data_IF_438455738285
#
_entry.id   IF_438455738285
#
_cell.length_a   1.000
_cell.length_b   1.000
_cell.length_c   1.000
_cell.angle_alpha   90.00
_cell.angle_beta   90.00
_cell.angle_gamma   90.00
#
_symmetry.space_group_name_H-M   'P 1'
#
loop_
_entity.id
_entity.type
_entity.pdbx_description
1 polymer ?
#
# COMPACT_ATOMS: atom_id res chain seq x y z
N UNK A 1 33.81 -13.07 -15.70
CA UNK A 1 33.80 -14.33 -15.15
C UNK A 1 33.35 -13.21 -13.77
N UNK A 2 32.33 -13.54 -13.13
CA UNK A 2 31.58 -12.79 -11.87
C UNK A 2 32.07 -13.91 -10.52
N UNK A 3 33.06 -13.62 -9.74
CA UNK A 3 33.35 -13.95 -8.58
C UNK A 3 32.38 -14.63 -7.79
N UNK A 4 32.07 -15.86 -7.69
CA UNK A 4 30.49 -16.42 -6.72
C UNK A 4 31.44 -15.78 -5.23
N UNK A 5 29.76 -14.93 -4.33
CA UNK A 5 30.18 -14.51 -3.70
C UNK A 5 30.07 -15.64 -2.14
N UNK A 6 31.07 -15.13 -1.54
CA UNK A 6 31.30 -16.04 -0.10
C UNK A 6 29.91 -17.02 0.65
N UNK A 7 29.76 -17.61 0.75
CA UNK A 7 29.25 -18.31 1.21
C UNK A 7 28.82 -17.98 2.68
N UNK A 8 27.56 -17.60 2.87
CA UNK A 8 26.91 -16.38 4.36
C UNK A 8 27.11 -17.77 5.05
N UNK A 9 27.94 -17.91 6.33
CA UNK A 9 28.23 -18.77 7.26
C UNK A 9 26.89 -19.60 8.29
N UNK A 10 25.81 -18.54 7.92
CA UNK A 10 24.07 -18.65 8.61
C UNK A 10 23.71 -19.87 7.73
N UNK A 11 23.68 -19.80 6.77
CA UNK A 11 23.27 -20.73 5.23
C UNK A 11 23.87 -22.18 5.12
N UNK A 12 25.07 -22.23 5.79
CA UNK A 12 25.00 -23.74 6.20
C UNK A 12 24.18 -24.74 7.15
N UNK A 13 23.47 -24.03 8.66
CA UNK A 13 22.50 -24.18 9.07
C UNK A 13 21.46 -25.15 8.45
N UNK A 14 20.89 -23.79 7.68
CA UNK A 14 19.30 -24.07 6.57
C UNK A 14 19.72 -24.97 5.60
N UNK A 15 20.78 -25.30 5.19
CA UNK A 15 21.77 -26.43 4.16
C UNK A 15 21.47 -27.84 5.03
N UNK A 16 22.08 -28.12 6.06
CA UNK A 16 22.31 -28.79 6.91
C UNK A 16 20.01 -29.48 7.31
N UNK A 17 19.58 -28.74 7.92
CA UNK A 17 18.60 -29.06 8.27
C UNK A 17 17.76 -29.26 6.79
N UNK A 18 17.90 -28.94 5.51
CA UNK A 18 17.01 -29.69 4.63
C UNK A 18 17.56 -31.24 4.37
N UNK A 19 18.90 -31.12 4.25
CA UNK A 19 19.67 -32.47 4.10
C UNK A 19 19.14 -33.46 5.21
N UNK A 20 18.36 -33.26 6.50
CA UNK A 20 17.93 -34.36 7.15
C UNK A 20 16.93 -34.89 6.56
N UNK A 21 16.25 -33.94 5.76
CA UNK A 21 14.68 -34.55 5.26
C UNK A 21 14.89 -34.69 4.02
N UNK A 22 16.07 -34.29 3.13
CA UNK A 22 15.92 -34.83 2.11
C UNK A 22 17.36 -35.03 1.59
N UNK A 23 18.03 -36.77 1.86
CA UNK A 23 19.26 -37.18 0.84
C UNK A 23 19.27 -36.56 -0.29
N UNK A 24 20.33 -36.51 -0.72
CA UNK A 24 20.76 -36.74 -2.27
C UNK A 24 20.23 -37.57 -3.09
N UNK A 25 19.38 -37.48 -3.99
CA UNK A 25 19.43 -38.87 -5.07
C UNK A 25 17.78 -38.59 -5.89
N UNK A 26 17.66 -37.82 -5.28
CA UNK A 26 16.17 -37.75 -5.87
C UNK A 26 14.87 -36.59 -6.32
N UNK A 27 15.05 -35.74 -7.34
CA UNK A 27 14.03 -34.63 -7.38
C UNK A 27 13.97 -34.79 -8.95
N UNK A 28 12.86 -33.95 -8.83
CA UNK A 28 11.65 -33.68 -10.31
C UNK A 28 12.74 -32.76 -11.28
N UNK A 29 12.74 -33.10 -12.51
CA UNK A 29 13.46 -31.70 -13.54
C UNK A 29 12.76 -30.41 -12.68
N UNK A 30 13.93 -29.49 -12.60
CA UNK A 30 12.99 -28.19 -12.14
C UNK A 30 12.11 -27.64 -12.89
N UNK A 31 11.63 -27.33 -14.38
CA UNK A 31 10.92 -27.48 -14.91
C UNK A 31 9.35 -27.93 -14.67
N UNK A 32 9.16 -29.22 -14.14
CA UNK A 32 8.20 -30.02 -13.65
C UNK A 32 7.96 -29.62 -12.50
N UNK A 33 8.56 -29.28 -11.84
CA UNK A 33 8.27 -29.04 -10.30
C UNK A 33 7.83 -27.56 -10.37
N UNK A 34 8.13 -26.72 -10.91
CA UNK A 34 7.67 -25.33 -11.87
C UNK A 34 6.60 -25.17 -11.73
N UNK A 35 5.75 -26.03 -13.01
CA UNK A 35 4.50 -26.00 -13.12
C UNK A 35 3.30 -26.18 -12.01
N UNK A 36 4.07 -26.81 -11.29
CA UNK A 36 3.19 -27.65 -10.25
C UNK A 36 3.19 -26.94 -8.90
N UNK A 37 4.14 -26.06 -8.88
CA UNK A 37 4.42 -24.67 -7.99
C UNK A 37 3.41 -23.72 -8.37
N UNK A 38 3.84 -23.35 -9.73
CA UNK A 38 2.95 -22.07 -9.86
C UNK A 38 1.91 -22.12 -9.67
N UNK A 39 1.14 -23.79 -9.95
CA UNK A 39 -0.55 -23.37 -9.82
C UNK A 39 -1.41 -23.49 -8.53
N UNK A 40 0.15 -24.13 -7.37
CA UNK A 40 -0.03 -24.02 -6.06
C UNK A 40 0.17 -23.11 -5.00
N UNK A 41 1.13 -21.89 -5.73
CA UNK A 41 1.27 -20.51 -5.53
C UNK A 41 0.10 -19.75 -5.78
N UNK A 42 -0.38 -19.72 -7.06
CA UNK A 42 -1.92 -19.44 -7.43
C UNK A 42 -3.02 -19.49 -6.16
N UNK A 43 -3.10 -20.70 -5.91
CA UNK A 43 -4.22 -21.02 -5.09
C UNK A 43 -3.94 -20.22 -3.66
N UNK A 44 -2.46 -20.75 -3.37
CA UNK A 44 -2.38 -19.98 -1.59
C UNK A 44 -2.56 -18.55 -1.59
N UNK A 45 -1.63 -17.84 -2.48
CA UNK A 45 -1.44 -16.60 -2.61
C UNK A 45 -2.42 -15.84 -3.04
N UNK A 46 -3.99 -16.26 -3.39
CA UNK A 46 -5.11 -16.06 -3.36
C UNK A 46 -5.91 -16.10 -1.95
N UNK A 47 -5.29 -16.34 -0.87
CA UNK A 47 -6.36 -16.46 0.19
C UNK A 47 -6.52 -15.41 0.90
N UNK A 48 -5.50 -14.36 0.71
CA UNK A 48 -5.70 -13.07 1.37
C UNK A 48 -5.81 -11.84 0.19
N UNK A 49 -5.06 -12.29 -1.02
CA UNK A 49 -5.44 -11.72 -1.97
C UNK A 49 -6.23 -11.72 -3.10
N UNK A 50 -6.49 -10.86 -4.32
CA UNK A 50 -7.03 -11.00 -5.23
C UNK A 50 -6.67 -10.51 -6.11
N UNK A 51 -6.79 -10.90 -7.74
CA UNK A 51 -6.06 -10.19 -8.99
C UNK A 51 -7.54 -9.69 -9.72
N UNK A 52 -7.48 -8.78 -10.27
CA UNK A 52 -8.03 -8.65 -12.11
C UNK A 52 -7.64 -8.01 -12.30
N UNK A 53 -7.54 -8.20 -14.17
CA UNK A 53 -7.20 -7.95 -15.10
C UNK A 53 -7.90 -6.92 -15.82
N UNK A 54 -7.74 -5.70 -16.37
CA UNK A 54 -8.43 -4.47 -16.70
C UNK A 54 -8.05 -4.00 -18.24
N UNK A 55 -9.03 -4.19 -19.14
CA UNK A 55 -8.69 -3.70 -20.68
C UNK A 55 -9.08 -2.24 -20.66
N UNK A 56 -7.91 -1.58 -20.82
CA UNK A 56 -8.13 -0.07 -20.58
C UNK A 56 -8.80 0.32 -21.84
N UNK A 57 -8.63 0.14 -23.22
CA UNK A 57 -9.51 0.37 -23.97
C UNK A 57 -11.37 0.13 -23.59
N UNK A 58 -11.59 -0.89 -23.92
CA UNK A 58 -12.99 -1.38 -22.94
C UNK A 58 -13.85 -0.49 -22.09
N UNK A 59 -12.45 -0.52 -21.01
CA UNK A 59 -13.04 0.08 -19.97
C UNK A 59 -13.76 -1.19 -19.02
N UNK A 60 -13.46 -2.36 -19.19
CA UNK A 60 -14.10 -3.60 -18.39
C UNK A 60 -12.80 -4.43 -17.94
N UNK A 61 -13.05 -4.94 -16.61
CA UNK A 61 -12.04 -6.10 -16.16
C UNK A 61 -12.17 -7.44 -17.56
N UNK A 62 -11.43 -8.00 -18.12
CA UNK A 62 -11.40 -8.98 -18.68
C UNK A 62 -10.77 -10.38 -17.98
N UNK A 63 -10.32 -10.38 -16.62
CA UNK A 63 -10.46 -11.22 -15.70
C UNK A 63 -10.72 -11.01 -14.25
N UNK A 64 -11.11 -11.72 -13.48
CA UNK A 64 -11.17 -11.77 -11.90
C UNK A 64 -11.02 -12.87 -11.24
N UNK A 65 -9.77 -13.29 -10.57
CA UNK A 65 -9.75 -14.22 -9.57
C UNK A 65 -11.01 -13.89 -8.93
N UNK A 66 -10.98 -15.77 -8.20
CA UNK A 66 -11.93 -16.11 -7.15
C UNK A 66 -11.34 -15.87 -5.85
N UNK A 67 -10.30 -14.94 -5.77
CA UNK A 67 -9.90 -14.57 -4.23
C UNK A 67 -10.95 -13.43 -3.77
N UNK A 68 -11.49 -12.69 -4.81
CA UNK A 68 -11.88 -11.59 -4.21
C UNK A 68 -13.34 -11.93 -3.20
N UNK A 69 -13.64 -12.79 -3.53
CA UNK A 69 -15.37 -13.65 -2.37
C UNK A 69 -14.66 -13.93 -1.33
N UNK A 70 -13.56 -13.77 -1.03
CA UNK A 70 -12.98 -14.22 0.11
C UNK A 70 -11.94 -13.47 0.86
N UNK A 71 -11.71 -11.72 0.27
CA UNK A 71 -11.01 -11.06 0.38
C UNK A 71 -11.88 -9.52 1.09
N UNK A 72 -13.72 -9.67 0.01
CA UNK A 72 -14.52 -8.33 -0.26
C UNK A 72 -15.56 -9.27 0.13
N UNK A 73 -15.71 -10.44 0.02
CA UNK A 73 -17.55 -11.36 -0.01
C UNK A 73 -18.12 -11.15 -1.73
N UNK A 74 -17.81 -10.65 -2.36
CA UNK A 74 -18.29 -10.18 -3.67
C UNK A 74 -18.03 -11.48 -4.63
N UNK A 75 -18.73 -12.25 -5.65
CA UNK A 75 -18.73 -13.12 -6.24
C UNK A 75 -17.99 -12.55 -7.17
N UNK A 76 -16.78 -13.40 -7.61
CA UNK A 76 -16.19 -12.80 -8.96
C UNK A 76 -17.00 -12.31 -10.65
N UNK A 77 -18.34 -13.41 -11.04
CA UNK A 77 -19.10 -12.98 -11.29
C UNK A 77 -19.75 -11.90 -11.29
N UNK A 78 -20.04 -11.04 -10.16
CA UNK A 78 -20.42 -9.82 -10.27
C UNK A 78 -20.16 -8.66 -9.74
N UNK A 79 -18.53 -8.78 -10.14
CA UNK A 79 -17.81 -7.43 -9.48
C UNK A 79 -17.72 -6.66 -11.10
N UNK A 80 -17.92 -5.91 -10.79
CA UNK A 80 -17.57 -4.23 -12.06
C UNK A 80 -16.08 -3.20 -10.96
N UNK A 81 -15.41 -2.68 -11.88
CA UNK A 81 -14.75 -1.49 -11.74
C UNK A 81 -15.38 -0.67 -10.69
N UNK A 82 -16.46 0.03 -11.37
CA UNK A 82 -17.70 0.79 -10.51
C UNK A 82 -18.01 0.26 -9.06
N UNK A 83 -18.50 -1.21 -8.99
CA UNK A 83 -18.74 -1.70 -7.73
C UNK A 83 -17.73 -1.41 -6.75
N UNK A 84 -16.23 -1.70 -7.19
CA UNK A 84 -14.76 -1.91 -6.56
C UNK A 84 -15.03 -0.13 -6.07
N UNK A 85 -15.10 0.48 -7.08
CA UNK A 85 -14.77 1.88 -6.45
C UNK A 85 -16.02 2.52 -5.37
N UNK A 86 -17.40 2.69 -5.73
CA UNK A 86 -18.52 2.56 -4.73
C UNK A 86 -18.02 2.12 -3.75
N UNK A 87 -17.25 0.62 -3.73
CA UNK A 87 -16.93 0.38 -1.86
C UNK A 87 -15.63 0.66 -1.24
N UNK A 88 -14.34 2.18 -1.99
CA UNK A 88 -14.78 2.92 -1.41
C UNK A 88 -14.50 3.28 -0.11
N UNK A 89 -14.09 3.48 0.83
CA UNK A 89 -14.27 4.24 2.35
C UNK A 89 -14.60 5.85 2.09
N UNK A 90 -15.82 5.98 2.32
CA UNK A 90 -16.15 7.72 2.21
C UNK A 90 -14.84 8.68 2.52
N UNK A 91 -14.38 8.69 3.08
CA UNK A 91 -12.90 9.61 3.37
C UNK A 91 -12.18 8.98 2.80
N UNK A 92 -11.72 7.93 2.57
CA UNK A 92 -10.42 7.66 1.30
C UNK A 92 -10.93 8.13 -0.36
N UNK A 93 -12.16 7.93 -0.22
CA UNK A 93 -12.40 8.22 -2.14
C UNK A 93 -12.17 9.47 -2.69
N UNK A 94 -11.87 10.64 -2.24
CA UNK A 94 -10.87 11.84 -2.84
C UNK A 94 -9.63 11.77 -3.15
N UNK A 95 -9.02 11.13 -1.57
CA UNK A 95 -7.68 10.67 -1.81
C UNK A 95 -7.09 9.29 -2.90
N UNK A 96 -7.62 8.40 -2.96
CA UNK A 96 -8.37 7.05 -4.11
C UNK A 96 -8.11 7.88 -5.16
N UNK A 97 -9.20 8.39 -5.65
CA UNK A 97 -9.74 8.55 -7.00
C UNK A 97 -8.54 9.78 -7.36
N UNK A 98 -8.11 10.74 -6.68
CA UNK A 98 -7.14 11.53 -7.05
C UNK A 98 -5.89 10.76 -7.70
N UNK A 99 -5.08 9.98 -6.97
CA UNK A 99 -4.06 9.20 -7.03
C UNK A 99 -4.24 8.35 -8.52
N UNK A 100 -5.80 7.84 -8.47
CA UNK A 100 -5.95 6.68 -9.77
C UNK A 100 -5.59 8.02 -10.91
N UNK A 101 -6.16 8.43 -11.26
CA UNK A 101 -6.57 9.73 -12.26
C UNK A 101 -4.59 10.26 -12.17
N UNK A 102 -4.56 10.68 -11.26
CA UNK A 102 -2.84 10.84 -11.50
C UNK A 102 -1.84 10.01 -12.42
N UNK A 103 -2.25 8.67 -12.08
CA UNK A 103 -1.47 7.29 -12.18
C UNK A 103 -1.91 6.97 -13.66
N UNK A 104 -3.16 7.00 -14.48
CA UNK A 104 -4.03 7.12 -15.66
C UNK A 104 -3.28 8.22 -16.58
N UNK A 105 -2.69 9.82 -16.06
CA UNK A 105 -2.21 10.53 -16.43
C UNK A 105 -0.51 10.40 -16.83
N UNK A 106 -0.15 9.83 -16.00
CA UNK A 106 1.25 9.27 -15.98
C UNK A 106 1.36 8.11 -17.12
N UNK A 107 0.52 6.87 -17.21
CA UNK A 107 0.36 6.08 -17.95
C UNK A 107 -0.15 6.36 -19.54
N UNK A 108 -1.11 7.73 -19.45
CA UNK A 108 -0.90 7.99 -20.79
C UNK A 108 0.67 9.24 -21.49
N UNK A 109 1.25 9.74 -20.68
CA UNK A 109 2.04 10.38 -21.20
C UNK A 109 3.22 10.00 -21.08
N UNK A 110 3.66 8.81 -20.52
CA UNK A 110 4.77 8.21 -20.81
C UNK A 110 4.96 6.76 -21.36
N UNK A 111 3.56 6.34 -21.64
CA UNK A 111 3.27 5.02 -22.34
C UNK A 111 4.47 3.78 -21.96
N UNK A 112 5.10 3.44 -22.96
CA UNK A 112 6.11 2.39 -23.08
C UNK A 112 6.87 2.97 -21.21
N UNK A 113 7.29 3.72 -21.02
CA UNK A 113 8.12 3.73 -19.65
C UNK A 113 7.45 3.65 -18.58
N UNK A 114 5.99 3.32 -18.29
CA UNK A 114 5.42 2.94 -17.56
C UNK A 114 5.22 1.07 -17.01
N UNK A 115 5.56 0.37 -18.28
CA UNK A 115 5.67 -0.41 -18.37
C UNK A 115 6.82 -1.41 -16.94
N UNK A 116 6.67 -2.08 -16.22
CA UNK A 116 7.66 -2.42 -15.02
C UNK A 116 7.50 -1.24 -14.18
N UNK A 117 6.60 -0.44 -14.00
CA UNK A 117 6.28 0.18 -13.09
C UNK A 117 5.12 -0.13 -12.04
N UNK A 118 5.36 0.32 -10.68
CA UNK A 118 4.16 -0.87 -9.77
C UNK A 118 3.44 0.89 -8.83
N UNK A 119 2.68 1.00 -9.22
CA UNK A 119 1.85 1.88 -8.29
C UNK A 119 1.18 1.23 -7.31
N UNK A 120 1.68 1.26 -5.88
CA UNK A 120 0.89 0.68 -5.07
C UNK A 120 0.12 2.20 -4.37
N UNK A 121 -1.52 1.45 -3.85
CA UNK A 121 -2.30 2.09 -3.18
C UNK A 121 -3.13 1.40 -2.02
N UNK A 122 -2.42 1.84 -0.77
CA UNK A 122 -3.47 1.41 0.87
C UNK A 122 -4.21 1.95 1.01
N UNK A 123 -5.42 1.82 1.24
CA UNK A 123 -6.77 1.74 1.52
C UNK A 123 -7.85 1.26 2.00
N UNK A 124 -9.07 1.60 2.27
CA UNK A 124 -10.32 1.21 3.31
C UNK A 124 -11.42 0.32 2.25
N UNK A 125 -11.66 -0.66 1.85
CA UNK A 125 -12.94 -1.03 0.98
C UNK A 125 -13.85 -1.51 1.93
N UNK A 126 -14.99 -1.68 1.43
CA UNK A 126 -15.92 -2.19 2.26
C UNK A 126 -16.17 -3.41 1.60
N UNK A 127 -16.37 -4.35 2.49
CA UNK A 127 -17.20 -5.94 2.16
C UNK A 127 -18.57 -6.19 2.36
N UNK A 128 -19.12 -6.94 1.23
CA UNK A 128 -20.27 -7.09 1.17
C UNK A 128 -21.13 -6.92 2.23
N UNK A 129 -20.30 -7.47 3.26
CA UNK A 129 -20.90 -7.64 5.34
C UNK A 129 -20.95 -6.72 5.86
N UNK A 130 -20.76 -5.56 5.15
CA UNK A 130 -20.68 -3.98 5.78
C UNK A 130 -19.43 -3.62 6.41
N UNK A 131 -18.60 -4.78 6.76
CA UNK A 131 -16.96 -3.61 7.47
C UNK A 131 -16.17 -3.65 6.32
N UNK A 132 -15.46 -2.67 7.18
CA UNK A 132 -14.31 -2.62 5.93
C UNK A 132 -12.76 -3.32 6.09
N UNK A 133 -12.53 -3.07 4.98
CA UNK A 133 -10.89 -4.26 4.78
C UNK A 133 -10.11 -3.16 3.88
N UNK A 134 -8.68 -3.23 4.98
CA UNK A 134 -7.81 -2.58 4.55
C UNK A 134 -6.97 -3.04 3.94
N UNK A 135 -6.78 -2.58 1.98
CA UNK A 135 -6.38 -3.01 0.97
C UNK A 135 -4.93 -2.37 0.62
N UNK A 136 -4.00 -3.07 0.48
CA UNK A 136 -2.88 -3.02 -0.67
C UNK A 136 -3.63 -3.23 -2.16
N UNK A 137 -3.59 -2.10 -2.95
CA UNK A 137 -3.76 -2.41 -4.34
C UNK A 137 -2.31 -2.36 -5.10
N UNK A 138 -1.87 -2.92 -5.75
CA UNK A 138 -0.80 -2.68 -6.89
C UNK A 138 -0.95 -2.93 -7.66
N UNK A 139 -1.21 -1.56 -8.87
CA UNK A 139 -1.10 -1.74 -10.44
C UNK A 139 -0.07 -1.58 -11.15
N UNK A 140 -0.09 -2.36 -12.36
CA UNK A 140 0.72 -2.41 -13.34
C UNK A 140 0.86 -2.51 -14.59
N UNK A 141 1.23 -1.87 -15.26
CA UNK A 141 0.79 -2.39 -17.03
C UNK A 141 1.40 -4.01 -17.12
N UNK A 142 0.58 -4.17 -17.80
CA UNK A 142 0.87 -6.25 -18.19
C UNK A 142 1.10 -5.78 -19.96
N UNK A 143 0.64 -5.46 -20.48
CA UNK A 143 0.64 -5.04 -22.16
C UNK A 143 0.79 -3.73 -22.90
N UNK A 144 1.21 -3.69 -24.19
CA UNK A 144 0.94 -2.09 -24.50
C UNK A 144 1.03 -2.47 -26.25
N UNK A 145 0.38 -1.51 -26.76
CA UNK A 145 0.44 -1.41 -28.42
C UNK A 145 1.80 -1.33 -29.12
N UNK A 146 1.87 -1.01 -29.93
CA UNK A 146 3.18 -0.67 -30.59
C UNK A 146 3.62 0.50 -30.39
N UNK A 147 2.40 1.64 -30.23
CA UNK A 147 3.10 3.18 -30.00
C UNK A 147 3.26 3.03 -28.02
N UNK A 148 3.21 1.99 -27.37
CA UNK A 148 3.42 2.00 -26.01
C UNK A 148 2.28 2.53 -24.93
N UNK A 149 0.94 2.57 -25.62
CA UNK A 149 0.01 2.68 -24.78
C UNK A 149 -0.68 1.64 -24.29
N UNK A 150 -0.84 1.88 -22.79
CA UNK A 150 -1.16 0.65 -22.05
C UNK A 150 -2.46 -0.24 -22.40
N UNK A 151 -2.43 -1.51 -22.43
CA UNK A 151 -3.68 -2.52 -23.31
C UNK A 151 -4.33 -2.50 -21.97
N UNK A 152 -3.52 -3.92 -21.06
CA UNK A 152 -4.41 -4.42 -20.28
C UNK A 152 -3.63 -3.74 -18.85
N UNK A 153 -4.25 -3.43 -17.66
CA UNK A 153 -3.58 -3.63 -16.36
C UNK A 153 -3.43 -4.61 -15.27
N UNK A 154 -2.66 -5.26 -14.86
CA UNK A 154 -2.87 -5.97 -13.76
C UNK A 154 -3.18 -5.19 -12.38
N UNK A 155 -4.10 -5.57 -11.57
CA UNK A 155 -4.23 -5.14 -10.31
C UNK A 155 -4.46 -6.23 -9.62
N UNK A 156 -3.43 -6.39 -8.17
CA UNK A 156 -3.45 -6.91 -6.96
C UNK A 156 -3.86 -6.13 -5.80
N UNK A 157 -5.00 -6.79 -5.42
CA UNK A 157 -5.46 -6.36 -4.07
C UNK A 157 -4.82 -7.53 -3.00
N UNK A 158 -4.51 -6.57 -1.57
CA UNK A 158 -4.14 -7.81 -0.55
C UNK A 158 -4.57 -7.75 0.46
N UNK A 159 -5.37 -8.03 1.22
CA UNK A 159 -5.75 -7.71 2.84
C UNK A 159 -4.55 -7.90 3.76
N UNK A 160 -4.26 -6.12 4.23
CA UNK A 160 -3.55 -5.24 5.27
C UNK A 160 -4.10 -5.40 6.24
N UNK A 161 -5.29 -5.37 6.45
CA UNK A 161 -6.00 -5.38 7.51
C UNK A 161 -5.15 -5.90 9.16
N UNK A 162 -4.22 -7.15 8.91
CA UNK A 162 -3.44 -7.36 10.38
C UNK A 162 -2.50 -6.81 10.32
N UNK A 163 -1.99 -5.95 9.35
CA UNK A 163 -0.54 -5.25 9.31
C UNK A 163 -0.47 -4.03 9.24
N UNK A 164 -1.99 -3.08 8.81
CA UNK A 164 -1.61 -1.90 8.91
C UNK A 164 -3.09 -1.34 9.66
N UNK A 165 -2.87 -0.86 10.65
CA UNK A 165 -3.92 -0.49 11.83
C UNK A 165 -4.31 1.05 11.54
N UNK A 166 -3.82 1.24 10.89
CA UNK A 166 -4.17 3.21 10.23
C UNK A 166 -5.12 3.12 9.26
N UNK A 167 -5.63 4.32 9.38
CA UNK A 167 -6.74 4.11 7.93
C UNK A 167 -6.08 5.28 7.20
N UNK A 168 -5.26 6.06 7.41
CA UNK A 168 -4.90 6.73 6.10
C UNK A 168 -4.70 6.01 4.75
N UNK A 169 -4.94 6.91 3.48
CA UNK A 169 -4.82 6.44 2.52
C UNK A 169 -3.35 6.61 2.32
N UNK A 170 -2.65 6.10 1.45
CA UNK A 170 -1.60 6.04 1.34
C UNK A 170 -0.78 5.37 0.17
N UNK A 171 0.13 5.91 -0.88
CA UNK A 171 0.89 5.62 -1.93
C UNK A 171 1.84 5.93 -2.39
N UNK A 172 2.39 4.67 -2.83
CA UNK A 172 3.86 4.80 -3.64
C UNK A 172 4.34 4.37 -5.14
N UNK A 173 5.12 4.97 -6.02
CA UNK A 173 5.18 5.08 -7.01
C UNK A 173 6.36 4.67 -7.06
N UNK A 174 7.52 3.22 -8.22
CA UNK A 174 8.14 3.02 -8.29
C UNK A 174 9.46 4.07 -9.18
N UNK A 175 8.50 4.72 -10.04
CA UNK A 175 8.47 5.73 -10.90
C UNK A 175 8.86 7.32 -9.99
N UNK A 176 9.86 7.69 -10.04
CA UNK A 176 10.30 8.97 -9.20
C UNK A 176 9.17 10.38 -9.64
N UNK A 177 9.03 10.01 -10.37
CA UNK A 177 8.15 11.67 -11.05
C UNK A 177 6.99 11.21 -10.94
N UNK A 178 6.11 10.05 -11.04
CA UNK A 178 4.65 10.09 -10.31
C UNK A 178 5.18 10.14 -8.69
N UNK A 179 6.07 9.57 -8.07
CA UNK A 179 5.94 9.24 -6.63
C UNK A 179 5.96 10.68 -5.87
N UNK A 180 6.80 11.63 -6.95
CA UNK A 180 7.05 13.22 -6.75
C UNK A 180 5.44 14.19 -6.39
N UNK A 181 4.98 13.62 -7.63
CA UNK A 181 3.65 13.99 -8.20
C UNK A 181 2.39 13.76 -7.13
N UNK A 182 2.66 12.30 -6.78
CA UNK A 182 1.41 11.97 -5.83
C UNK A 182 1.63 12.70 -4.59
N UNK A 183 2.65 12.53 -3.68
CA UNK A 183 3.39 13.42 -2.36
C UNK A 183 3.14 15.27 -2.69
N UNK A 184 3.23 15.67 -3.61
CA UNK A 184 3.13 17.35 -3.98
C UNK A 184 1.24 17.23 -3.63
N UNK A 185 0.48 16.72 -4.74
CA UNK A 185 -0.89 16.68 -4.55
C UNK A 185 -1.42 16.07 -3.88
N UNK A 186 -1.48 14.98 -2.80
CA UNK A 186 -2.23 14.04 -1.76
C UNK A 186 -1.60 14.53 -0.86
N UNK A 187 -0.50 15.20 -0.36
CA UNK A 187 -0.35 16.22 1.13
C UNK A 187 -1.37 15.93 1.40
N UNK A 188 -1.53 15.78 2.96
CA UNK A 188 -2.46 16.34 3.70
C UNK A 188 -1.68 17.88 4.11
N UNK A 189 -2.65 18.86 4.22
CA UNK A 189 -2.47 19.66 4.70
C UNK A 189 -1.70 19.30 6.35
N UNK A 190 -0.80 20.39 6.01
CA UNK A 190 0.37 20.41 7.68
C UNK A 190 -0.35 20.81 8.63
N UNK A 191 -0.39 20.42 9.45
CA UNK A 191 -1.23 20.70 10.82
C UNK A 191 -1.23 21.65 11.48
N UNK A 192 -2.90 22.84 10.82
CA UNK A 192 -2.15 24.21 11.85
C UNK A 192 -2.39 23.90 13.08
N UNK A 193 -1.31 24.54 14.12
CA UNK A 193 -0.85 24.59 15.46
C UNK A 193 -1.42 25.98 15.36
N UNK A 194 -1.93 26.30 16.44
CA UNK A 194 -2.23 27.83 16.99
C UNK A 194 -1.03 27.85 17.55
N UNK A 195 -0.61 29.47 17.41
CA UNK A 195 0.50 30.20 18.06
C UNK A 195 1.00 29.64 19.37
N UNK A 196 0.11 29.35 19.80
CA UNK A 196 0.05 28.53 21.36
C UNK A 196 0.52 27.37 21.25
N UNK A 197 -0.10 26.83 20.61
CA UNK A 197 0.56 25.05 20.46
C UNK A 197 1.92 25.30 19.84
N UNK A 198 2.22 25.66 19.02
CA UNK A 198 3.65 26.06 18.51
C UNK A 198 4.68 25.89 19.71
N UNK A 199 4.20 27.62 20.56
CA UNK A 199 5.29 27.56 21.65
C UNK A 199 5.36 26.48 22.19
N UNK A 200 4.22 25.69 22.89
CA UNK A 200 3.95 24.40 23.81
C UNK A 200 4.93 23.26 22.77
N UNK A 201 4.63 23.50 22.08
CA UNK A 201 5.36 22.16 20.97
C UNK A 201 6.98 21.97 21.33
N UNK A 202 7.17 23.75 20.72
CA UNK A 202 8.88 24.05 21.15
C UNK A 202 9.61 23.27 21.85
N UNK A 203 8.90 23.71 23.33
CA UNK A 203 9.03 23.42 25.08
C UNK A 203 8.99 21.73 25.31
N UNK A 204 8.00 21.63 24.48
CA UNK A 204 7.84 19.21 24.34
C UNK A 204 8.90 18.90 23.62
N UNK A 205 9.55 19.59 22.60
CA UNK A 205 10.65 19.20 21.95
C UNK A 205 11.83 19.28 22.56
N UNK A 206 12.07 20.81 23.37
CA UNK A 206 13.27 20.66 24.33
C UNK A 206 13.30 20.08 25.55
N UNK A 207 11.78 19.06 25.50
CA UNK A 207 12.29 17.86 26.71
C UNK A 207 11.80 18.76 28.13
N UNK A 208 10.87 19.74 28.09
CA UNK A 208 10.37 20.17 29.39
C UNK A 208 8.78 19.46 29.23
N UNK A 209 9.02 19.42 31.05
CA UNK A 209 7.65 18.94 31.63
C UNK A 209 6.29 20.01 31.43
N UNK A 210 5.40 19.28 31.65
CA UNK A 210 3.71 20.44 31.42
C UNK A 210 4.02 21.58 33.16
N UNK A 211 5.29 21.19 34.15
CA UNK A 211 4.83 21.81 34.82
C UNK A 211 5.95 23.42 34.50
N UNK A 212 6.76 22.99 34.03
CA UNK A 212 7.81 23.66 33.43
C UNK A 212 7.25 24.90 32.60
N UNK A 213 6.84 24.48 31.70
CA UNK A 213 5.84 24.74 29.89
C UNK A 213 4.76 25.88 30.54
N UNK A 214 4.69 25.45 31.48
CA UNK A 214 3.28 26.24 32.48
C UNK A 214 3.53 27.43 32.59
N UNK A 215 5.22 27.35 33.70
CA UNK A 215 5.76 28.30 34.21
C UNK A 215 6.39 29.24 33.09
N UNK A 216 7.20 28.73 32.21
CA UNK A 216 7.59 29.64 31.23
C UNK A 216 6.55 30.11 30.45
N UNK A 217 5.60 29.84 29.91
CA UNK A 217 4.43 30.23 29.14
C UNK A 217 3.91 31.19 30.04
N UNK A 218 3.38 31.27 30.90
CA UNK A 218 2.56 31.64 32.40
C UNK A 218 1.13 31.40 32.42
N UNK A 219 1.39 30.24 31.77
CA UNK A 219 0.00 29.42 31.79
C UNK A 219 -0.55 27.93 32.86
N UNK A 220 -1.58 27.64 33.61
CA UNK A 220 -1.90 26.71 34.20
C UNK A 220 -1.32 25.15 33.67
N UNK A 221 -0.65 23.85 34.51
CA UNK A 221 -0.74 23.28 34.40
C UNK A 221 -1.77 22.71 33.52
N UNK A 222 -2.85 22.53 33.67
CA UNK A 222 -4.55 22.50 32.83
C UNK A 222 -4.42 22.63 31.36
N UNK A 223 -4.11 24.18 31.15
CA UNK A 223 -4.32 24.35 30.23
C UNK A 223 -2.62 23.67 28.96
N UNK A 224 -1.71 23.76 29.45
CA UNK A 224 -0.55 23.46 28.68
C UNK A 224 -0.99 21.83 28.49
N UNK A 225 -1.85 21.14 29.32
CA UNK A 225 -2.12 19.72 29.05
C UNK A 225 -3.12 19.39 27.63
N UNK A 226 -3.96 20.80 27.94
CA UNK A 226 -5.01 20.78 26.92
C UNK A 226 -4.44 20.90 25.66
N UNK A 227 -3.74 21.86 25.62
CA UNK A 227 -2.57 22.36 24.21
C UNK A 227 -1.48 20.93 23.73
N UNK A 228 -1.05 20.37 24.54
CA UNK A 228 -0.49 18.76 24.16
C UNK A 228 -1.47 18.10 23.45
N UNK A 229 -2.44 17.88 24.33
CA UNK A 229 -3.82 16.71 23.65
C UNK A 229 -4.02 16.79 22.42
N UNK A 230 -4.19 18.76 22.31
CA UNK A 230 -4.92 19.10 20.98
C UNK A 230 -3.26 19.07 19.68
N UNK A 231 -1.98 19.18 20.59
CA UNK A 231 -0.72 18.75 19.26
C UNK A 231 -1.17 17.14 19.08
N UNK A 232 -0.98 16.52 19.88
CA UNK A 232 -1.54 14.91 19.75
C UNK A 232 -2.13 14.63 18.73
N UNK A 233 -3.47 15.49 18.84
CA UNK A 233 -4.88 15.17 18.17
C UNK A 233 -4.63 15.62 16.93
N UNK A 234 -4.13 16.54 16.60
CA UNK A 234 -3.66 17.51 15.29
C UNK A 234 -2.66 16.79 14.53
N UNK A 235 -1.56 16.03 15.08
CA UNK A 235 -0.55 15.47 14.64
C UNK A 235 -1.07 14.14 14.41
N UNK A 236 -1.72 13.41 15.18
CA UNK A 236 -2.54 11.94 14.77
C UNK A 236 -3.18 12.44 13.63
N UNK A 237 -3.89 13.47 13.28
CA UNK A 237 -4.82 13.21 12.23
C UNK A 237 -3.97 14.07 10.66
N UNK A 238 -2.34 14.47 10.89
CA UNK A 238 -1.17 14.47 9.81
C UNK A 238 -0.57 13.47 9.74
N UNK A 239 -0.48 12.43 10.82
CA UNK A 239 0.54 11.52 10.93
C UNK A 239 -0.05 9.83 10.42
N UNK A 240 -1.32 9.86 10.70
CA UNK A 240 -2.34 9.11 9.66
C UNK A 240 -2.02 9.44 8.33
N UNK A 241 -2.02 10.89 7.76
CA UNK A 241 -2.21 10.99 6.10
C UNK A 241 -0.71 10.44 5.95
N UNK A 242 0.53 11.08 6.57
CA UNK A 242 1.78 10.53 6.14
C UNK A 242 2.81 9.64 6.51
N UNK A 243 2.45 8.66 7.36
CA UNK A 243 3.17 7.22 7.54
C UNK A 243 3.15 6.13 6.84
N UNK A 244 3.46 6.04 5.55
CA UNK A 244 3.83 4.95 4.57
C UNK A 244 4.87 5.17 3.79
N UNK A 245 5.87 5.33 4.20
CA UNK A 245 7.34 5.36 3.67
C UNK A 245 7.90 4.69 4.82
N UNK A 246 8.28 3.22 4.89
CA UNK A 246 9.07 2.77 5.91
C UNK A 246 9.38 1.30 4.88
#
# INVERSE_FOLDING_TARGET
>A
MIASPPLIPELAGVRRTWRTVYPYGDHAAPTQLASGAMRELSRQMLLNQFIFIHDVRAQQPVFVSAGIERVLGCPAADFSVEWLYQSIHPDDVAAVGRATVLSAEYAARYRAETMGQVFSTAYRLRHQRGHYVRVLRQNYGLSADEEGNVLLIASVYTDISAHKLTDDVTFHCTDERLQQRLEQELRPPRPRLSHREQAVLQLVLAGRSSREIATELHLSVHTVNTHRRNISRKHRQHYQLGRSVG
#
